data_IF_547465750793
#
_entry.id   IF_547465750793
#
_cell.length_a   1.000
_cell.length_b   1.000
_cell.length_c   1.000
_cell.angle_alpha   90.00
_cell.angle_beta   90.00
_cell.angle_gamma   90.00
#
_symmetry.space_group_name_H-M   'P 1'
#
loop_
_entity.id
_entity.type
_entity.pdbx_description
1 polymer ?
#
# COMPACT_ATOMS: atom_id res chain seq x y z
N UNK A 1 37.35 63.25 4.48
CA UNK A 1 36.58 62.17 5.47
C UNK A 1 35.15 61.82 5.66
N UNK A 2 34.71 61.56 3.85
CA UNK A 2 33.46 61.16 3.21
C UNK A 2 33.47 60.04 1.74
N UNK A 3 33.48 58.87 2.57
CA UNK A 3 33.38 58.01 1.42
C UNK A 3 32.95 56.77 2.62
N UNK A 4 31.41 55.90 2.08
CA UNK A 4 31.15 54.42 2.39
C UNK A 4 30.06 54.54 2.59
N UNK A 5 28.71 54.55 1.82
CA UNK A 5 27.63 54.22 1.06
C UNK A 5 27.01 54.37 0.12
N UNK A 6 27.11 53.58 -0.54
CA UNK A 6 26.88 53.41 -1.81
C UNK A 6 26.75 51.94 -2.22
N UNK A 7 26.69 50.84 -1.98
CA UNK A 7 26.40 49.69 -3.35
C UNK A 7 25.71 48.52 -1.84
N UNK A 8 24.33 48.99 -1.40
CA UNK A 8 23.75 47.92 -0.76
C UNK A 8 22.31 47.71 -1.52
N UNK A 9 21.64 48.29 -2.84
CA UNK A 9 20.88 48.71 -3.47
C UNK A 9 20.71 48.04 -5.06
N UNK A 10 21.05 46.59 -4.98
CA UNK A 10 21.03 46.08 -6.62
C UNK A 10 20.64 44.58 -6.38
N UNK A 11 20.58 43.76 -5.25
CA UNK A 11 20.20 42.39 -4.76
C UNK A 11 18.33 42.90 -4.42
N UNK A 12 17.61 43.41 -5.00
CA UNK A 12 16.32 43.20 -4.74
C UNK A 12 16.30 41.83 -6.16
N UNK A 13 16.55 41.02 -6.00
CA UNK A 13 16.07 39.71 -6.54
C UNK A 13 14.13 39.63 -6.98
N UNK A 14 13.83 40.11 -8.16
CA UNK A 14 12.61 40.17 -8.22
C UNK A 14 12.06 38.20 -7.86
N UNK A 15 11.50 38.29 -6.75
CA UNK A 15 10.25 37.48 -6.14
C UNK A 15 9.61 37.50 -7.51
N UNK A 16 9.72 36.77 -8.23
CA UNK A 16 8.55 36.17 -8.94
C UNK A 16 7.47 35.65 -8.35
N UNK A 17 6.46 36.56 -8.19
CA UNK A 17 5.17 35.96 -7.71
C UNK A 17 4.65 35.03 -8.14
N UNK A 18 5.70 33.90 -7.77
CA UNK A 18 4.75 32.35 -8.26
C UNK A 18 3.07 32.22 -8.17
N UNK A 19 2.65 32.64 -9.18
CA UNK A 19 0.89 32.78 -8.79
C UNK A 19 0.47 31.18 -8.62
N UNK A 20 -0.67 31.62 -7.57
CA UNK A 20 -1.15 30.22 -6.92
C UNK A 20 -1.74 29.60 -7.85
N UNK A 21 -1.15 27.87 -7.44
CA UNK A 21 -1.13 26.79 -8.37
C UNK A 21 -2.94 27.36 -8.70
N UNK A 22 -3.14 26.41 -10.09
CA UNK A 22 -4.79 26.56 -10.82
C UNK A 22 -5.16 25.00 -9.91
N UNK A 23 -6.31 25.27 -10.12
CA UNK A 23 -7.33 24.05 -9.53
C UNK A 23 -6.68 22.78 -10.64
N UNK A 24 -6.69 22.93 -11.70
CA UNK A 24 -6.20 21.82 -12.77
C UNK A 24 -4.57 21.37 -12.24
N UNK A 25 -4.00 22.58 -11.84
CA UNK A 25 -2.02 21.98 -11.41
C UNK A 25 -2.29 21.21 -10.41
N UNK A 26 -3.52 21.59 -9.06
CA UNK A 26 -3.28 20.40 -8.04
C UNK A 26 -4.23 19.77 -8.21
N UNK A 27 -4.97 19.03 -9.12
CA UNK A 27 -5.43 18.15 -9.74
C UNK A 27 -4.88 16.94 -10.54
N UNK A 28 -3.77 17.56 -11.11
CA UNK A 28 -2.77 16.76 -11.64
C UNK A 28 -1.34 16.33 -10.89
N UNK A 29 -1.13 17.42 -9.89
CA UNK A 29 -0.34 17.10 -8.36
C UNK A 29 -0.32 15.85 -8.03
N UNK A 30 -1.86 15.85 -7.46
CA UNK A 30 -2.94 14.54 -6.65
C UNK A 30 -2.54 13.72 -7.32
N UNK A 31 -3.12 12.99 -8.70
CA UNK A 31 -2.74 11.96 -9.72
C UNK A 31 -1.46 11.42 -10.27
N UNK A 32 -0.86 12.52 -10.26
CA UNK A 32 0.84 12.38 -10.47
C UNK A 32 1.23 11.50 -9.25
N UNK A 33 1.04 12.55 -8.02
CA UNK A 33 1.52 11.47 -6.67
C UNK A 33 1.39 10.26 -6.00
N UNK A 34 -0.27 10.37 -6.56
CA UNK A 34 -1.22 9.31 -5.38
C UNK A 34 -1.56 8.01 -6.69
N UNK A 35 -1.40 8.48 -7.80
CA UNK A 35 -2.48 7.64 -8.68
C UNK A 35 -3.83 7.48 -8.90
N UNK A 36 -4.24 8.24 -8.00
CA UNK A 36 -5.34 8.41 -7.89
C UNK A 36 -6.41 9.61 -8.44
N UNK A 37 -7.35 9.94 -8.94
CA UNK A 37 -7.51 11.18 -9.65
C UNK A 37 -8.94 11.56 -8.30
N UNK A 38 -8.91 13.10 -8.26
CA UNK A 38 -9.98 13.54 -7.26
C UNK A 38 -11.46 14.23 -8.60
N UNK A 39 -12.43 14.02 -8.18
CA UNK A 39 -13.77 14.03 -8.54
C UNK A 39 -14.92 14.66 -7.70
N UNK A 40 -15.23 15.97 -8.58
CA UNK A 40 -16.31 16.33 -7.57
C UNK A 40 -18.09 16.05 -8.09
N UNK A 41 -18.13 15.58 -8.98
CA UNK A 41 -19.32 15.43 -9.36
C UNK A 41 -19.59 13.66 -9.41
N UNK A 42 -20.90 13.15 -9.01
CA UNK A 42 -21.41 11.86 -8.76
C UNK A 42 -21.44 11.20 -10.14
N UNK A 43 -21.20 11.94 -11.36
CA UNK A 43 -21.35 10.65 -12.49
C UNK A 43 -20.02 10.38 -12.86
N UNK A 44 -19.03 11.19 -12.16
CA UNK A 44 -17.24 10.94 -12.29
C UNK A 44 -16.87 9.49 -11.87
N UNK A 45 -17.79 9.55 -10.82
CA UNK A 45 -17.15 8.62 -10.22
C UNK A 45 -17.50 7.24 -11.00
N UNK A 46 -16.66 5.77 -10.21
CA UNK A 46 -16.73 4.33 -10.76
C UNK A 46 -18.23 4.42 -10.34
N UNK A 47 -18.94 2.88 -10.57
CA UNK A 47 -19.92 2.20 -10.89
C UNK A 47 -19.57 1.71 -8.93
N UNK A 48 -20.20 1.41 -7.97
CA UNK A 48 -20.42 1.23 -6.78
C UNK A 48 -21.36 1.38 -5.61
N UNK A 49 -21.42 1.33 -4.46
CA UNK A 49 -22.26 1.73 -3.36
C UNK A 49 -21.56 3.49 -2.69
N UNK A 50 -22.37 4.36 -3.51
CA UNK A 50 -22.40 4.90 -2.68
C UNK A 50 -24.01 6.39 -2.10
N UNK A 51 -23.91 6.71 -1.03
CA UNK A 51 -24.72 8.02 -0.57
C UNK A 51 -25.85 8.54 -1.44
N UNK A 52 -27.18 8.30 -1.09
CA UNK A 52 -28.38 8.75 -2.56
C UNK A 52 -27.83 10.06 -3.10
N UNK A 53 -27.45 10.77 -1.97
CA UNK A 53 -27.30 12.21 -2.32
C UNK A 53 -25.80 12.99 -1.92
N UNK A 54 -24.93 13.23 -2.97
CA UNK A 54 -23.73 13.75 -2.94
C UNK A 54 -23.49 15.63 -4.00
N UNK A 55 -23.62 16.06 -2.77
CA UNK A 55 -23.83 17.34 -3.13
C UNK A 55 -22.42 17.94 -3.60
N UNK A 56 -22.07 18.63 -4.80
CA UNK A 56 -21.39 18.90 -5.39
C UNK A 56 -20.58 20.20 -4.64
N UNK A 57 -18.85 20.57 -4.54
CA UNK A 57 -18.50 21.53 -3.93
C UNK A 57 -18.68 22.98 -4.91
N UNK A 58 -18.63 23.60 -4.07
CA UNK A 58 -18.70 25.35 -4.88
C UNK A 58 -16.96 25.27 -5.26
N UNK A 59 -16.34 26.35 -6.25
CA UNK A 59 -15.04 26.09 -6.97
C UNK A 59 -14.16 26.71 -6.02
N UNK A 60 -14.10 27.62 -4.88
CA UNK A 60 -13.56 27.85 -3.94
C UNK A 60 -13.23 27.03 -2.83
N UNK A 61 -14.44 25.96 -2.70
CA UNK A 61 -14.19 24.81 -2.09
C UNK A 61 -13.22 23.83 -2.69
N UNK A 62 -13.84 23.50 -3.95
CA UNK A 62 -12.23 22.64 -4.52
C UNK A 62 -11.32 22.58 -4.74
N UNK A 63 -10.83 24.41 -5.09
CA UNK A 63 -9.56 23.92 -4.82
C UNK A 63 -8.66 24.02 -3.24
N UNK A 64 -9.65 24.49 -2.19
CA UNK A 64 -9.50 23.97 -0.79
C UNK A 64 -9.17 22.69 -0.57
N UNK A 65 -10.18 21.85 -1.15
CA UNK A 65 -10.35 20.41 -1.24
C UNK A 65 -9.45 19.74 -1.32
N UNK A 66 -9.13 20.02 -2.46
CA UNK A 66 -7.71 19.31 -3.47
C UNK A 66 -6.33 19.52 -2.77
N UNK A 67 -6.20 20.73 -2.17
CA UNK A 67 -4.99 21.23 -0.96
C UNK A 67 -4.74 20.04 -0.21
N UNK A 68 -6.16 20.32 0.81
CA UNK A 68 -6.30 19.08 1.81
C UNK A 68 -5.85 17.88 1.55
N UNK A 69 -6.22 17.15 0.58
CA UNK A 69 -6.13 15.95 -0.30
C UNK A 69 -4.77 15.44 -0.79
N UNK A 70 -3.60 16.69 -1.08
CA UNK A 70 -2.81 16.57 -1.48
C UNK A 70 -1.56 16.49 -0.39
N UNK A 71 -1.83 17.36 0.95
CA UNK A 71 -0.87 17.30 2.38
C UNK A 71 -1.10 15.83 2.49
N UNK A 72 -2.53 15.63 2.96
CA UNK A 72 -2.54 13.91 3.53
C UNK A 72 -2.19 12.90 2.80
N UNK A 73 -2.30 12.89 1.04
CA UNK A 73 -1.51 11.85 0.30
C UNK A 73 -0.29 11.63 0.26
N UNK A 74 0.55 13.27 1.02
CA UNK A 74 1.72 12.41 0.88
C UNK A 74 2.30 11.90 2.42
N UNK A 75 0.84 11.71 3.66
CA UNK A 75 1.48 10.89 4.24
C UNK A 75 1.69 9.28 3.89
N UNK A 76 1.30 9.04 2.40
CA UNK A 76 1.62 7.37 1.97
C UNK A 76 2.34 7.46 1.17
N UNK A 77 3.17 6.62 0.75
CA UNK A 77 4.69 6.61 -0.42
C UNK A 77 3.82 7.00 -1.74
N UNK A 78 4.45 7.89 -2.64
CA UNK A 78 4.35 7.54 -4.17
C UNK A 78 3.68 6.81 -4.38
N UNK A 79 2.88 6.65 -5.81
CA UNK A 79 2.23 5.97 -6.00
C UNK A 79 0.89 4.98 -5.93
N UNK A 80 1.13 4.82 -4.18
CA UNK A 80 0.24 3.50 -3.03
C UNK A 80 -0.60 3.60 -3.14
N UNK A 81 -2.12 4.98 -3.91
CA UNK A 81 -3.32 4.40 -3.88
C UNK A 81 -3.51 3.80 -5.36
N UNK A 82 -3.11 4.44 -6.53
CA UNK A 82 -2.85 3.11 -7.65
C UNK A 82 -2.41 1.98 -7.71
N UNK A 83 -1.22 1.82 -6.72
CA UNK A 83 -0.51 0.42 -6.83
C UNK A 83 -1.83 -0.27 -5.91
N UNK A 84 -2.28 -0.22 -5.05
CA UNK A 84 -3.78 -0.56 -4.19
C UNK A 84 -4.84 -0.43 -5.23
N UNK A 85 -5.00 -0.21 -6.03
CA UNK A 85 -6.18 0.33 -7.05
C UNK A 85 -6.98 0.96 -6.41
N UNK A 86 -6.62 1.74 -5.54
CA UNK A 86 -8.00 2.69 -5.29
C UNK A 86 -7.83 4.34 -6.43
N UNK A 87 -8.46 4.14 -7.58
CA UNK A 87 -8.60 4.64 -8.17
C UNK A 87 -8.96 6.47 -8.82
N UNK A 88 -10.08 6.68 -7.62
CA UNK A 88 -11.12 7.40 -7.68
C UNK A 88 -11.33 8.70 -6.39
N UNK A 89 -11.16 9.31 -6.16
CA UNK A 89 -11.49 10.19 -4.92
C UNK A 89 -12.44 11.29 -4.83
N UNK A 90 -13.48 10.94 -4.49
CA UNK A 90 -14.91 12.00 -4.79
C UNK A 90 -14.92 12.71 -3.48
N UNK A 91 -14.71 14.20 -3.96
CA UNK A 91 -14.69 15.40 -2.79
C UNK A 91 -16.21 16.19 -2.67
N UNK A 92 -17.40 15.94 -1.59
CA UNK A 92 -18.56 16.49 -1.81
C UNK A 92 -19.00 17.29 -0.57
N UNK A 93 -20.12 18.49 -0.97
CA UNK A 93 -20.19 19.38 0.17
C UNK A 93 -20.58 18.31 1.50
N UNK A 94 -21.70 17.70 1.02
CA UNK A 94 -22.37 16.78 1.67
C UNK A 94 -22.63 15.29 1.11
N UNK A 95 -22.42 14.56 2.11
CA UNK A 95 -22.65 13.19 1.69
C UNK A 95 -24.01 12.33 2.29
N UNK A 96 -25.38 12.64 1.93
CA UNK A 96 -25.98 11.95 2.68
C UNK A 96 -27.12 10.95 1.78
N UNK A 97 -27.29 9.90 3.03
CA UNK A 97 -28.74 9.01 2.85
C UNK A 97 -29.88 9.27 3.33
N UNK A 98 -30.88 8.86 2.08
CA UNK A 98 -32.36 9.19 2.88
C UNK A 98 -32.76 8.00 2.86
N UNK A 99 -32.31 6.60 2.93
CA UNK A 99 -33.15 5.34 3.23
C UNK A 99 -32.40 5.39 4.29
N UNK A 100 -31.12 5.12 5.00
CA UNK A 100 -30.07 4.44 5.64
C UNK A 100 -29.65 5.34 7.04
N UNK A 101 -29.57 5.12 8.42
CA UNK A 101 -29.29 5.93 9.21
C UNK A 101 -28.47 4.80 9.88
N UNK A 102 -27.47 5.72 10.73
CA UNK A 102 -26.76 4.69 11.73
C UNK A 102 -27.09 5.17 13.18
N UNK A 103 -27.38 4.55 14.19
CA UNK A 103 -27.37 4.92 15.29
C UNK A 103 -27.05 5.92 15.85
N UNK A 104 -27.76 6.79 16.33
CA UNK A 104 -27.25 8.48 16.50
C UNK A 104 -27.06 9.32 15.52
N UNK A 105 -27.10 9.12 14.53
CA UNK A 105 -26.86 10.41 13.30
C UNK A 105 -28.92 10.69 12.99
N UNK A 106 -28.64 12.23 13.57
CA UNK A 106 -30.07 12.81 12.98
C UNK A 106 -30.06 13.40 11.81
N UNK A 107 -31.42 12.85 11.27
CA UNK A 107 -31.80 13.86 9.97
C UNK A 107 -31.52 15.10 9.62
N UNK A 108 -31.06 15.83 8.57
CA UNK A 108 -30.74 16.74 8.08
C UNK A 108 -32.15 16.99 7.25
N UNK A 109 -32.94 18.24 7.71
CA UNK A 109 -33.77 18.20 7.18
C UNK A 109 -33.59 18.97 5.88
N UNK A 110 -32.69 20.37 5.87
CA UNK A 110 -32.37 20.69 4.75
C UNK A 110 -31.63 19.89 3.44
N UNK A 111 -31.14 19.20 3.46
CA UNK A 111 -30.54 18.35 2.87
C UNK A 111 -31.27 16.39 2.58
N UNK A 112 -32.45 16.85 3.03
CA UNK A 112 -33.70 15.67 2.90
C UNK A 112 -33.34 14.14 3.33
N UNK A 113 -31.48 14.39 4.40
CA UNK A 113 -31.47 12.73 4.74
C UNK A 113 -30.57 12.68 6.06
N UNK A 114 -29.69 11.41 6.22
CA UNK A 114 -28.97 11.83 7.47
C UNK A 114 -27.56 11.87 6.82
N UNK A 115 -27.25 12.52 7.57
CA UNK A 115 -25.57 12.99 7.49
C UNK A 115 -24.03 12.14 7.22
N UNK A 116 -23.40 12.16 6.48
CA UNK A 116 -22.59 11.26 6.31
C UNK A 116 -21.31 11.93 6.16
N UNK A 117 -19.97 11.36 6.97
CA UNK A 117 -19.08 12.14 6.17
C UNK A 117 -18.23 11.29 5.18
N UNK A 118 -18.42 9.88 5.29
CA UNK A 118 -17.71 9.20 3.42
C UNK A 118 -18.14 8.14 3.61
N UNK A 119 -17.99 7.44 2.70
CA UNK A 119 -18.32 5.86 1.82
C UNK A 119 -16.63 5.59 1.05
N UNK A 120 -16.45 4.51 1.73
CA UNK A 120 -15.93 3.66 0.39
C UNK A 120 -16.62 2.50 -0.39
N UNK A 121 -16.71 2.66 -1.85
CA UNK A 121 -17.81 2.16 -2.57
C UNK A 121 -17.38 0.52 -2.62
N UNK A 122 -16.09 0.15 -1.69
CA UNK A 122 -16.43 -1.84 -2.13
C UNK A 122 -15.45 -2.02 -3.00
N UNK A 123 -15.15 -1.47 -3.94
CA UNK A 123 -13.84 -1.49 -4.93
C UNK A 123 -12.58 -0.58 -5.21
N UNK A 124 -13.24 0.12 -6.12
CA UNK A 124 -11.81 0.89 -6.27
C UNK A 124 -11.85 2.87 -5.89
N UNK A 125 -12.81 3.42 -5.59
CA UNK A 125 -13.39 4.69 -5.54
C UNK A 125 -13.35 4.89 -4.16
N UNK A 126 -13.36 6.09 -2.95
CA UNK A 126 -14.26 6.61 -2.05
C UNK A 126 -14.77 8.13 -2.12
N UNK A 127 -15.70 8.31 -1.53
CA UNK A 127 -16.23 9.75 -1.74
C UNK A 127 -16.34 10.18 -0.40
N UNK A 128 -15.55 11.30 0.00
CA UNK A 128 -15.90 12.37 1.20
C UNK A 128 -16.36 13.07 1.40
N UNK A 129 -17.20 13.87 2.46
CA UNK A 129 -17.91 15.35 2.69
C UNK A 129 -16.52 16.03 3.38
N UNK A 130 -16.65 17.52 2.72
CA UNK A 130 -15.65 18.64 2.88
C UNK A 130 -16.87 19.62 3.91
N UNK A 131 -17.10 18.91 5.29
CA UNK A 131 -17.69 19.87 6.40
C UNK A 131 -16.56 20.47 7.12
N UNK A 132 -15.46 20.85 7.21
CA UNK A 132 -14.55 21.36 7.48
C UNK A 132 -13.47 20.87 7.46
N UNK A 133 -12.14 21.81 6.76
CA UNK A 133 -10.47 21.27 6.57
C UNK A 133 -10.33 20.06 7.67
N UNK A 134 -10.17 20.10 8.69
CA UNK A 134 -10.06 18.88 9.51
C UNK A 134 -10.59 17.74 9.86
N UNK A 135 -11.98 18.14 9.39
CA UNK A 135 -13.23 17.09 8.87
C UNK A 135 -12.73 15.74 8.01
N UNK A 136 -12.23 16.55 6.83
CA UNK A 136 -12.01 16.18 5.51
C UNK A 136 -11.12 15.26 5.51
N UNK A 137 -9.78 15.87 5.95
CA UNK A 137 -8.62 15.23 6.54
C UNK A 137 -8.83 13.60 7.18
N UNK A 138 -9.19 14.02 8.60
CA UNK A 138 -9.68 12.41 9.04
C UNK A 138 -10.38 11.78 8.32
N UNK A 139 -11.40 11.78 7.80
CA UNK A 139 -12.38 11.31 6.45
C UNK A 139 -11.60 10.64 5.80
N UNK A 140 -11.34 11.43 4.79
CA UNK A 140 -10.00 11.11 3.72
C UNK A 140 -9.09 9.59 4.24
N UNK A 141 -8.41 9.48 5.68
CA UNK A 141 -7.95 8.36 6.37
C UNK A 141 -8.63 7.50 6.58
N UNK A 142 -10.00 7.30 6.81
CA UNK A 142 -10.81 6.82 7.14
C UNK A 142 -11.32 5.99 6.08
N UNK A 143 -11.52 6.77 5.09
CA UNK A 143 -12.04 5.74 3.82
C UNK A 143 -11.06 5.64 2.76
N UNK A 144 -10.07 5.81 2.83
CA UNK A 144 -8.82 4.99 2.39
C UNK A 144 -8.21 3.72 3.09
N UNK A 145 -8.85 3.68 4.63
CA UNK A 145 -8.13 2.60 5.15
C UNK A 145 -9.28 1.11 4.87
N UNK A 146 -10.88 2.07 5.05
CA UNK A 146 -11.55 0.76 4.36
C UNK A 146 -11.12 -0.16 3.28
N UNK A 147 -10.40 0.82 2.05
CA UNK A 147 -9.68 0.20 0.79
C UNK A 147 -8.66 -0.29 0.89
N UNK A 148 -7.44 0.10 1.66
CA UNK A 148 -6.31 -0.62 2.23
C UNK A 148 -7.16 -2.05 2.93
N UNK A 149 -7.77 -2.41 4.22
CA UNK A 149 -8.46 -3.21 4.49
C UNK A 149 -8.87 -4.42 3.59
N UNK A 150 -9.51 -4.06 2.93
CA UNK A 150 -10.02 -4.65 1.78
C UNK A 150 -8.76 -5.34 0.57
N UNK A 151 -7.98 -4.65 0.71
CA UNK A 151 -6.76 -4.64 -0.33
C UNK A 151 -5.74 -6.18 -0.07
N UNK A 152 -4.87 -6.33 -0.02
CA UNK A 152 -3.73 -7.62 -0.25
C UNK A 152 -3.03 -7.67 -1.05
N UNK A 153 -1.64 -7.23 -1.33
CA UNK A 153 -0.81 -7.70 -2.19
C UNK A 153 -1.14 -7.25 -3.39
N UNK A 154 -2.15 -6.04 -3.48
CA UNK A 154 -2.28 -5.31 -4.66
C UNK A 154 -3.63 -5.79 -5.22
N UNK A 155 -4.08 -6.77 -4.97
CA UNK A 155 -6.13 -7.08 -4.99
C UNK A 155 -6.81 -7.00 -3.82
N UNK A 156 -7.95 -6.04 -4.40
CA UNK A 156 -9.24 -5.72 -3.57
C UNK A 156 -9.85 -6.84 -3.54
N UNK A 157 -10.65 -6.78 -2.54
CA UNK A 157 -11.95 -8.14 -2.78
C UNK A 157 -12.52 -8.16 -1.05
N UNK A 158 -13.62 -8.28 -1.38
CA UNK A 158 -14.46 -8.40 -0.34
C UNK A 158 -14.10 -9.96 0.70
N UNK A 159 -13.23 -10.41 -0.05
CA UNK A 159 -12.78 -12.18 0.75
C UNK A 159 -12.19 -11.25 2.14
N UNK A 160 -11.14 -10.15 1.96
CA UNK A 160 -10.34 -9.78 2.86
C UNK A 160 -10.45 -9.51 4.04
N UNK A 161 -11.66 -8.95 4.20
CA UNK A 161 -12.56 -8.35 5.18
C UNK A 161 -12.92 -9.31 6.56
N UNK A 162 -12.74 -10.66 5.79
CA UNK A 162 -13.94 -11.51 7.29
C UNK A 162 -12.77 -12.13 8.25
N UNK A 163 -11.26 -12.57 7.50
CA UNK A 163 -10.26 -13.20 7.96
C UNK A 163 -9.08 -12.20 9.08
N UNK A 164 -9.95 -10.81 8.73
CA UNK A 164 -8.48 -9.85 9.07
C UNK A 164 -9.19 -9.42 10.75
N UNK A 165 -10.26 -9.27 10.88
CA UNK A 165 -11.08 -9.10 11.66
C UNK A 165 -11.39 -10.05 12.96
N UNK A 166 -10.86 -11.47 12.74
CA UNK A 166 -10.45 -12.24 13.59
C UNK A 166 -8.92 -11.65 14.22
N UNK A 167 -7.85 -11.81 13.32
CA UNK A 167 -6.86 -11.65 14.10
C UNK A 167 -6.82 -10.11 14.49
N UNK A 168 -7.17 -9.20 13.95
CA UNK A 168 -7.38 -8.15 14.77
C UNK A 168 -8.41 -8.39 16.24
N UNK A 169 -9.39 -9.07 16.96
CA UNK A 169 -9.60 -9.00 17.74
C UNK A 169 -8.84 -10.09 18.73
N UNK A 170 -7.99 -10.88 18.06
CA UNK A 170 -7.35 -11.47 19.08
C UNK A 170 -5.98 -11.00 19.39
N UNK A 171 -5.26 -10.36 18.75
CA UNK A 171 -4.33 -9.25 18.99
C UNK A 171 -4.87 -8.19 20.22
N UNK A 172 -6.05 -7.65 19.72
CA UNK A 172 -6.20 -6.56 21.18
C UNK A 172 -6.85 -7.12 22.28
N UNK A 173 -7.15 -8.39 22.27
CA UNK A 173 -7.33 -9.59 23.98
C UNK A 173 -6.05 -10.47 24.10
N UNK A 174 -5.29 -10.02 23.71
CA UNK A 174 -4.37 -10.44 24.06
C UNK A 174 -3.78 -12.73 23.63
N UNK A 175 -4.88 -12.46 23.24
CA UNK A 175 -4.30 -13.86 22.22
C UNK A 175 -2.97 -14.41 21.53
N UNK A 176 -3.18 -13.23 20.57
CA UNK A 176 -2.15 -13.36 19.16
C UNK A 176 -2.04 -11.84 19.24
N UNK A 177 -0.91 -11.16 20.41
CA UNK A 177 -0.57 -9.99 20.41
C UNK A 177 0.35 -10.17 18.96
N UNK A 178 0.03 -8.57 18.29
CA UNK A 178 1.36 -7.84 17.74
C UNK A 178 3.15 -7.60 18.87
N UNK A 179 4.05 -7.61 18.07
CA UNK A 179 5.45 -7.56 19.29
C UNK A 179 5.57 -6.14 18.76
N UNK A 180 6.23 -5.24 19.62
CA UNK A 180 6.32 -3.91 19.68
C UNK A 180 6.82 -3.68 18.36
N UNK A 181 6.57 -2.07 17.73
CA UNK A 181 7.09 -1.45 16.67
C UNK A 181 8.80 -1.37 16.80
N UNK A 182 9.69 -1.84 15.92
CA UNK A 182 10.95 -1.67 15.78
C UNK A 182 11.37 -0.74 15.83
N UNK A 183 11.90 0.34 16.22
CA UNK A 183 12.20 2.04 16.60
C UNK A 183 13.12 2.29 16.82
N UNK A 184 14.32 2.71 16.25
CA UNK A 184 15.79 3.08 16.99
C UNK A 184 15.33 4.04 17.98
N UNK A 185 16.44 3.20 18.95
CA UNK A 185 16.39 4.28 20.41
C UNK A 185 16.51 6.07 19.95
N UNK A 186 17.14 6.06 19.15
CA UNK A 186 17.56 7.71 18.89
C UNK A 186 16.25 8.14 17.90
N UNK A 187 15.28 7.55 17.03
CA UNK A 187 13.97 7.97 16.26
C UNK A 187 13.27 8.45 16.85
N UNK A 188 13.06 7.26 18.36
CA UNK A 188 12.07 7.33 19.40
C UNK A 188 12.30 8.37 20.03
N UNK A 189 13.36 9.32 20.28
CA UNK A 189 13.61 10.41 21.00
C UNK A 189 13.41 11.32 20.44
N UNK A 190 13.53 11.58 18.91
CA UNK A 190 13.14 12.69 18.30
C UNK A 190 11.65 12.40 18.29
N UNK A 191 10.93 11.40 18.27
CA UNK A 191 9.63 11.03 17.81
C UNK A 191 8.59 12.01 19.06
N UNK A 192 9.79 11.80 20.14
CA UNK A 192 9.25 12.52 21.60
C UNK A 192 9.23 13.65 21.77
N UNK A 193 10.13 14.40 21.39
CA UNK A 193 10.23 15.72 20.71
C UNK A 193 9.22 16.10 19.96
N UNK A 194 8.56 15.68 19.27
CA UNK A 194 7.47 16.03 18.52
C UNK A 194 6.46 15.51 18.52
N UNK A 195 6.07 15.04 19.63
CA UNK A 195 4.55 14.17 20.23
C UNK A 195 3.71 15.43 20.68
N UNK A 196 2.41 14.67 19.88
CA UNK A 196 1.13 15.98 20.01
C UNK A 196 0.11 14.58 19.92
N UNK A 197 -0.82 15.14 21.60
CA UNK A 197 -1.83 13.80 21.48
C UNK A 197 -1.99 13.31 23.00
N UNK A 198 -2.66 12.28 23.04
CA UNK A 198 -3.07 11.55 23.95
C UNK A 198 -2.58 10.08 23.61
N UNK A 199 -2.30 9.14 24.93
CA UNK A 199 -2.35 7.48 24.63
C UNK A 199 -3.89 7.20 23.96
N UNK A 200 -4.22 6.22 23.12
CA UNK A 200 -4.98 5.28 23.04
C UNK A 200 -4.75 4.15 23.52
N UNK A 201 -5.73 4.48 24.85
CA UNK A 201 -6.20 3.36 25.76
C UNK A 201 -6.76 1.95 25.05
N UNK A 202 -7.99 2.92 24.00
CA UNK A 202 -9.03 1.91 24.08
C UNK A 202 -9.66 2.39 22.45
N UNK A 203 -10.85 2.11 22.21
CA UNK A 203 -11.76 2.56 20.76
C UNK A 203 -11.56 4.37 20.69
N UNK A 204 -11.39 5.04 19.55
CA UNK A 204 -10.84 6.03 19.45
C UNK A 204 -12.48 7.32 19.42
N UNK A 205 -13.31 6.13 19.53
CA UNK A 205 -14.87 6.95 19.01
C UNK A 205 -15.69 6.30 19.55
N UNK A 206 -17.02 6.40 19.99
CA UNK A 206 -18.20 6.26 19.92
C UNK A 206 -18.75 4.86 18.43
N UNK A 207 -18.15 5.53 17.40
CA UNK A 207 -18.44 4.74 16.07
C UNK A 207 -17.43 3.53 15.96
N UNK A 208 -16.32 3.83 16.32
CA UNK A 208 -15.47 2.78 16.63
C UNK A 208 -16.18 1.58 17.09
N UNK A 209 -17.15 1.88 17.91
CA UNK A 209 -17.59 0.21 18.83
C UNK A 209 -18.95 -0.18 17.83
N UNK A 210 -19.41 0.09 16.58
CA UNK A 210 -20.05 0.02 15.49
C UNK A 210 -20.00 -1.41 15.18
N UNK A 211 -18.67 -1.66 14.82
CA UNK A 211 -18.34 -3.28 14.25
C UNK A 211 -16.58 -2.93 14.36
N UNK A 212 -16.00 -4.12 13.99
CA UNK A 212 -14.44 -4.01 13.93
C UNK A 212 -14.06 -3.59 12.53
N UNK A 213 -14.52 -3.05 11.37
CA UNK A 213 -14.31 -2.75 10.80
C UNK A 213 -14.03 -1.40 10.64
N UNK A 214 -15.09 -0.62 11.42
CA UNK A 214 -15.35 0.95 12.18
C UNK A 214 -14.05 0.70 13.05
N UNK A 215 -13.96 -0.03 13.66
CA UNK A 215 -12.63 0.15 14.90
C UNK A 215 -11.32 0.40 14.16
N UNK A 216 -11.08 -0.05 12.90
CA UNK A 216 -9.97 -0.46 12.48
C UNK A 216 -9.66 1.03 11.83
N UNK A 217 -10.44 1.06 10.92
CA UNK A 217 -10.54 2.66 10.07
C UNK A 217 -10.56 3.95 10.86
N UNK A 218 -10.93 3.91 12.06
CA UNK A 218 -11.24 5.22 12.99
C UNK A 218 -9.76 5.04 13.87
N UNK A 219 -8.73 3.90 13.67
CA UNK A 219 -7.79 3.71 14.26
C UNK A 219 -6.79 3.98 13.72
N UNK A 220 -6.96 3.90 11.83
CA UNK A 220 -6.30 4.37 11.15
C UNK A 220 -6.31 5.76 11.06
N UNK A 221 -7.45 6.86 10.96
CA UNK A 221 -7.56 8.03 11.26
C UNK A 221 -6.93 8.75 12.58
N UNK A 222 -7.14 8.29 13.36
CA UNK A 222 -6.54 8.36 14.83
C UNK A 222 -4.81 8.65 14.34
N UNK A 223 -4.21 7.22 14.35
CA UNK A 223 -3.27 7.50 13.53
C UNK A 223 -2.50 8.44 12.73
N UNK A 224 -3.12 8.72 11.34
CA UNK A 224 -2.92 9.85 10.61
C UNK A 224 -2.64 10.79 11.30
N UNK A 225 -3.52 11.29 11.98
CA UNK A 225 -3.59 12.30 12.65
C UNK A 225 -2.66 12.41 14.18
N UNK A 226 -1.98 11.63 14.38
CA UNK A 226 -1.61 11.65 16.00
C UNK A 226 -0.30 11.10 15.66
N UNK A 227 0.45 10.61 14.69
CA UNK A 227 1.21 9.82 14.14
C UNK A 227 2.52 9.57 14.89
N UNK A 228 3.25 10.62 15.20
CA UNK A 228 4.24 10.68 16.28
C UNK A 228 3.54 9.88 17.67
N UNK A 229 3.27 10.69 18.18
CA UNK A 229 2.40 9.84 19.52
C UNK A 229 1.69 8.15 19.75
N UNK A 230 1.33 7.76 18.82
CA UNK A 230 0.85 6.71 18.02
C UNK A 230 2.23 5.70 17.31
N UNK A 231 3.04 5.87 16.91
CA UNK A 231 4.46 5.07 17.07
C UNK A 231 5.29 5.24 17.97
N UNK A 232 5.29 6.40 18.94
CA UNK A 232 5.71 6.60 20.49
C UNK A 232 5.40 5.25 21.35
N UNK A 233 3.78 5.25 21.38
CA UNK A 233 2.86 4.13 21.61
C UNK A 233 3.16 2.87 21.49
N UNK A 234 3.30 2.39 20.00
CA UNK A 234 3.61 1.08 19.39
C UNK A 234 4.74 0.36 19.34
N UNK A 235 6.06 1.38 19.97
CA UNK A 235 6.93 0.85 20.83
C UNK A 235 6.90 0.39 22.19
N UNK A 236 6.62 1.34 22.64
CA UNK A 236 7.07 1.36 24.12
C UNK A 236 5.74 1.04 25.19
N UNK A 237 5.03 0.86 24.57
CA UNK A 237 3.81 0.35 25.57
C UNK A 237 2.51 -0.66 24.28
N UNK A 238 3.53 -1.72 24.01
CA UNK A 238 2.67 -2.48 22.95
C UNK A 238 1.65 -3.25 23.11
N UNK A 239 1.41 -3.66 24.66
CA UNK A 239 0.48 -4.48 25.09
C UNK A 239 -0.98 -3.72 25.61
N UNK A 240 -0.84 -2.70 25.47
CA UNK A 240 -2.46 -1.71 25.44
C UNK A 240 -2.86 -2.19 24.49
N UNK A 241 -4.56 -2.09 24.45
CA UNK A 241 -5.17 -2.73 23.49
C UNK A 241 -5.22 -1.36 21.99
N UNK A 242 -5.52 -0.35 22.57
CA UNK A 242 -5.00 0.75 21.36
C UNK A 242 -3.75 0.52 20.94
N UNK A 243 -2.60 0.09 21.17
CA UNK A 243 -1.15 -0.21 20.62
C UNK A 243 -1.50 -1.06 19.84
N UNK A 244 -2.50 -2.59 20.28
CA UNK A 244 -2.42 -3.03 19.48
C UNK A 244 -3.39 -3.15 17.89
N UNK A 245 -4.07 -2.15 18.40
CA UNK A 245 -4.73 -1.35 16.91
C UNK A 245 -4.34 -0.43 16.11
N UNK A 246 -3.14 0.37 16.64
CA UNK A 246 -2.28 0.56 15.82
C UNK A 246 -1.13 -0.43 14.86
N UNK A 247 -0.75 -1.22 15.74
CA UNK A 247 -0.13 -1.87 15.04
C UNK A 247 -0.44 -3.07 14.01
N UNK A 248 -1.96 -3.22 13.93
CA UNK A 248 -2.39 -3.67 12.91
C UNK A 248 -3.09 -3.43 12.12
N UNK A 249 -3.35 -1.60 12.23
CA UNK A 249 -3.40 -1.05 10.87
C UNK A 249 -1.89 -0.53 10.15
N UNK A 250 -0.53 -0.50 10.80
CA UNK A 250 -0.04 -0.55 10.35
C UNK A 250 0.95 -1.52 9.38
N UNK A 251 0.37 -2.96 10.06
CA UNK A 251 0.29 -4.22 8.93
C UNK A 251 -0.10 -4.11 7.99
N UNK A 252 -1.35 -3.41 7.99
CA UNK A 252 -2.47 -3.56 6.87
C UNK A 252 -1.82 -2.15 5.86
N UNK A 253 -1.81 -1.48 6.57
CA UNK A 253 -0.89 -0.65 5.25
C UNK A 253 0.22 -1.00 4.54
N UNK A 254 1.49 -1.72 5.67
CA UNK A 254 2.21 -2.51 5.12
C UNK A 254 2.17 -3.62 3.67
N UNK A 255 1.23 -4.46 4.37
CA UNK A 255 0.56 -5.75 3.29
C UNK A 255 -0.18 -5.38 2.52
N UNK A 256 -0.90 -4.26 2.47
CA UNK A 256 -2.34 -3.97 1.24
C UNK A 256 -1.43 -4.29 0.02
N UNK A 257 -0.41 -3.16 -0.53
CA UNK A 257 0.51 -3.39 -1.55
C UNK A 257 2.01 -4.04 -1.05
N UNK A 258 2.75 -4.81 -1.67
CA UNK A 258 4.21 -5.13 -1.86
C UNK A 258 5.10 -4.09 -1.28
N UNK A 259 5.18 -2.93 -1.70
CA UNK A 259 5.83 -1.68 -1.69
C UNK A 259 5.03 -1.01 -0.67
N UNK A 260 4.54 -1.29 0.32
CA UNK A 260 3.57 -0.62 1.08
C UNK A 260 4.17 0.36 2.65
N UNK A 261 3.84 1.27 2.99
CA UNK A 261 4.20 2.06 3.61
C UNK A 261 4.92 0.99 4.86
N UNK A 262 6.13 1.20 5.05
CA UNK A 262 6.99 0.60 6.83
C UNK A 262 6.62 0.97 7.70
N UNK A 263 6.92 0.67 9.19
CA UNK A 263 6.78 1.29 10.18
C UNK A 263 8.17 2.65 9.91
N UNK A 264 9.46 2.41 9.47
CA UNK A 264 9.92 3.11 8.92
C UNK A 264 9.78 4.72 7.96
N UNK A 265 8.79 4.05 6.90
CA UNK A 265 8.03 5.36 6.25
C UNK A 265 7.37 6.14 7.30
N UNK A 266 6.74 5.56 8.42
CA UNK A 266 5.61 6.44 8.57
C UNK A 266 6.55 7.10 9.64
N UNK A 267 7.82 7.05 10.37
CA UNK A 267 9.25 7.14 11.30
C UNK A 267 9.59 8.63 10.42
N UNK A 268 9.51 8.21 8.78
CA UNK A 268 10.56 9.39 8.56
C UNK A 268 9.39 11.02 8.04
N UNK A 269 8.62 10.12 7.82
CA UNK A 269 6.91 11.28 7.86
C UNK A 269 6.54 12.16 9.26
N UNK A 270 6.88 11.21 10.48
CA UNK A 270 6.23 12.29 11.03
C UNK A 270 7.68 12.96 11.66
N UNK A 271 8.58 12.12 11.48
CA UNK A 271 9.65 13.19 11.43
C UNK A 271 10.05 14.54 10.36
N UNK A 272 9.05 14.36 9.51
CA UNK A 272 9.04 15.47 8.50
C UNK A 272 11.17 15.32 7.70
N UNK A 273 11.15 14.26 7.91
CA UNK A 273 12.41 13.94 6.70
C UNK A 273 11.86 14.67 4.95
N UNK A 274 12.82 14.61 4.57
CA UNK A 274 12.55 15.03 3.38
C UNK A 274 12.57 13.94 2.46
N UNK A 275 11.92 13.60 1.18
CA UNK A 275 11.97 12.23 0.61
C UNK A 275 13.35 12.05 -0.19
N UNK A 276 14.18 13.61 -0.65
CA UNK A 276 15.54 13.30 -0.79
C UNK A 276 16.57 12.41 0.87
N UNK A 277 16.28 12.49 1.71
CA UNK A 277 16.72 12.34 3.14
C UNK A 277 16.10 11.04 3.09
N UNK A 278 14.82 10.13 2.85
CA UNK A 278 14.51 8.93 2.43
C UNK A 278 15.08 7.74 1.41
N UNK A 279 15.12 8.84 0.37
CA UNK A 279 15.96 7.93 -0.31
C UNK A 279 17.76 7.82 -0.53
N UNK A 280 18.44 9.21 0.16
CA UNK A 280 19.88 9.18 0.69
C UNK A 280 19.92 8.13 1.56
N UNK A 281 19.24 7.61 2.42
CA UNK A 281 19.67 6.55 3.48
C UNK A 281 19.96 5.15 2.63
N UNK A 282 19.28 5.16 1.79
CA UNK A 282 19.22 3.81 1.08
C UNK A 282 20.00 3.93 -0.51
N UNK A 283 21.36 3.94 -0.28
CA UNK A 283 22.28 3.99 -1.61
C UNK A 283 21.80 2.84 -2.55
N UNK A 284 22.07 3.25 -3.88
CA UNK A 284 22.01 2.12 -4.93
C UNK A 284 23.08 0.72 -4.10
N UNK A 285 24.27 1.05 -3.86
CA UNK A 285 25.17 -0.17 -3.62
C UNK A 285 24.63 -0.71 -2.38
N UNK A 286 24.18 -0.41 -1.32
CA UNK A 286 23.04 -0.79 -0.41
C UNK A 286 22.62 -1.66 -0.73
N UNK A 287 21.80 -1.63 -1.50
CA UNK A 287 20.32 -1.62 -2.11
C UNK A 287 20.81 -3.21 -3.25
N UNK A 288 21.98 -3.03 -3.88
CA UNK A 288 22.51 -4.30 -4.68
C UNK A 288 23.80 -5.25 -4.19
N UNK A 289 24.09 -4.77 -2.77
CA UNK A 289 25.04 -5.72 -1.76
C UNK A 289 23.75 -6.30 -1.32
N UNK A 290 22.73 -6.14 -0.57
CA UNK A 290 21.58 -7.13 0.02
C UNK A 290 20.78 -7.97 -1.12
N UNK A 291 20.87 -7.11 -2.71
CA UNK A 291 20.31 -8.18 -3.63
C UNK A 291 21.08 -9.08 -3.72
N UNK A 292 22.25 -9.34 -3.48
CA UNK A 292 23.43 -10.06 -3.88
C UNK A 292 23.59 -10.96 -2.91
N UNK A 293 23.37 -10.47 -1.71
CA UNK A 293 23.44 -11.29 -0.25
C UNK A 293 21.92 -12.52 -0.34
N UNK A 294 20.50 -11.71 -0.58
CA UNK A 294 19.88 -12.85 -0.93
C UNK A 294 19.89 -13.88 -2.03
N UNK A 295 20.50 -13.19 -3.34
CA UNK A 295 20.22 -14.05 -4.53
C UNK A 295 21.51 -15.25 -3.77
N UNK A 296 21.92 -14.80 -3.12
CA UNK A 296 23.21 -16.20 -3.09
C UNK A 296 22.48 -17.04 -1.53
N UNK A 297 22.09 -16.65 -0.65
CA UNK A 297 20.94 -17.68 0.53
C UNK A 297 19.97 -18.22 -0.72
N UNK A 298 19.31 -17.66 -1.62
CA UNK A 298 17.97 -18.07 -2.51
C UNK A 298 19.05 -19.43 -3.01
N UNK A 299 19.84 -19.48 -3.62
CA UNK A 299 20.56 -20.44 -4.66
C UNK A 299 20.96 -21.24 -3.66
N UNK A 300 21.24 -21.22 -2.36
CA UNK A 300 21.89 -22.29 -1.41
C UNK A 300 20.98 -23.25 -0.62
N UNK A 301 19.86 -22.51 -0.07
CA UNK A 301 18.83 -22.82 0.41
C UNK A 301 17.04 -22.39 0.19
N UNK A 302 17.06 -22.61 -1.12
CA UNK A 302 15.53 -22.49 -1.63
C UNK A 302 14.24 -22.77 -0.60
N UNK A 303 14.40 -23.64 -0.46
CA UNK A 303 13.60 -24.20 0.46
C UNK A 303 13.14 -23.56 1.86
N UNK A 304 14.34 -23.23 2.14
CA UNK A 304 14.26 -22.09 3.59
C UNK A 304 14.25 -20.92 3.51
N UNK A 305 13.89 -20.49 2.07
CA UNK A 305 14.17 -18.75 1.50
C UNK A 305 12.66 -18.55 2.24
N UNK A 306 11.60 -19.25 2.68
CA UNK A 306 10.46 -18.66 3.32
C UNK A 306 10.35 -17.18 3.88
N UNK A 307 11.46 -17.49 5.18
CA UNK A 307 11.55 -16.40 6.17
C UNK A 307 12.35 -15.13 5.39
N UNK A 308 13.03 -15.02 4.42
CA UNK A 308 13.07 -13.62 3.45
C UNK A 308 12.32 -13.48 2.15
N UNK A 309 11.10 -13.95 2.21
CA UNK A 309 10.74 -13.94 1.15
C UNK A 309 9.65 -12.49 0.96
N UNK A 310 9.24 -11.72 2.44
CA UNK A 310 8.78 -10.55 2.29
C UNK A 310 9.63 -9.75 1.73
N UNK A 311 11.02 -9.75 2.58
CA UNK A 311 12.03 -8.56 2.54
C UNK A 311 12.93 -8.81 1.24
N UNK A 312 12.49 -9.89 0.94
CA UNK A 312 13.15 -9.73 -0.95
C UNK A 312 12.16 -9.14 -2.01
N UNK A 313 11.04 -9.51 -1.76
CA UNK A 313 9.65 -8.86 -2.31
C UNK A 313 9.85 -6.79 -1.97
N UNK A 314 10.12 -7.10 -0.97
CA UNK A 314 9.87 -5.04 -0.84
C UNK A 314 11.40 -4.90 -1.45
N UNK A 315 12.38 -5.75 -1.58
CA UNK A 315 13.63 -4.97 -2.20
C UNK A 315 13.28 -5.29 -3.95
N UNK A 316 12.55 -6.20 -4.51
CA UNK A 316 12.23 -6.33 -5.87
C UNK A 316 11.62 -5.27 -6.12
N UNK A 317 10.60 -4.93 -5.31
CA UNK A 317 9.40 -3.84 -5.76
C UNK A 317 10.43 -2.33 -5.59
N UNK A 318 11.22 -2.38 -4.61
CA UNK A 318 12.65 -0.76 -5.13
C UNK A 318 13.64 -1.29 -6.18
N UNK A 319 13.66 -2.27 -6.47
CA UNK A 319 14.62 -2.72 -7.97
C UNK A 319 13.75 -1.97 -9.03
N UNK A 320 12.14 -2.34 -9.20
CA UNK A 320 11.13 -1.15 -9.96
C UNK A 320 11.66 -0.24 -10.63
N UNK A 321 11.48 0.78 -9.35
CA UNK A 321 11.32 1.96 -9.37
C UNK A 321 12.75 3.01 -9.04
N UNK A 322 14.25 2.62 -9.52
CA UNK A 322 15.37 2.66 -9.26
C UNK A 322 16.05 3.23 -10.80
N UNK A 323 16.27 4.39 -10.64
CA UNK A 323 17.37 5.05 -11.72
C UNK A 323 18.36 3.85 -12.41
N UNK A 324 18.53 3.71 -13.12
CA UNK A 324 19.50 2.78 -13.74
C UNK A 324 20.22 3.64 -14.76
N UNK A 325 20.49 4.57 -15.24
CA UNK A 325 21.44 4.91 -15.87
C UNK A 325 22.76 5.20 -15.20
N UNK A 326 23.30 5.19 -14.32
CA UNK A 326 24.68 5.43 -13.59
C UNK A 326 25.27 3.68 -13.85
N UNK A 327 24.32 2.37 -13.97
CA UNK A 327 24.75 0.72 -13.93
C UNK A 327 25.37 0.39 -14.98
N UNK A 328 26.64 -0.17 -15.03
CA UNK A 328 27.28 -1.05 -16.07
C UNK A 328 26.33 -1.62 -16.31
N UNK A 329 25.98 -1.78 -17.75
CA UNK A 329 25.83 -3.05 -18.55
C UNK A 329 25.84 -4.57 -18.13
N UNK A 330 27.26 -4.81 -17.48
CA UNK A 330 27.38 -5.96 -16.61
C UNK A 330 27.02 -6.25 -15.61
N UNK A 331 26.77 -5.13 -14.93
CA UNK A 331 26.07 -5.07 -13.41
C UNK A 331 24.78 -5.04 -13.70
N UNK A 332 23.92 -4.76 -14.92
CA UNK A 332 22.58 -5.04 -15.05
C UNK A 332 22.51 -6.41 -15.47
N UNK A 333 23.27 -7.16 -15.86
CA UNK A 333 22.94 -8.70 -16.28
C UNK A 333 22.81 -9.27 -15.02
N UNK A 334 23.83 -9.05 -14.11
CA UNK A 334 23.84 -9.43 -12.80
C UNK A 334 22.60 -9.62 -11.72
N UNK A 335 22.44 -8.46 -11.96
CA UNK A 335 20.72 -7.69 -10.84
C UNK A 335 19.99 -8.56 -11.61
N UNK A 336 19.89 -8.56 -12.96
CA UNK A 336 18.63 -9.38 -13.87
C UNK A 336 18.64 -10.87 -13.14
N UNK A 337 19.68 -11.17 -12.61
CA UNK A 337 20.29 -12.58 -12.34
C UNK A 337 19.71 -13.17 -11.04
N UNK A 338 20.25 -11.72 -9.91
CA UNK A 338 19.81 -11.71 -8.74
C UNK A 338 18.23 -12.00 -8.41
N UNK A 339 17.82 -11.09 -9.06
CA UNK A 339 16.56 -10.56 -9.15
C UNK A 339 15.47 -11.96 -9.35
N UNK A 340 16.09 -13.20 -10.93
CA UNK A 340 14.58 -13.98 -11.11
C UNK A 340 15.32 -15.24 -10.05
N UNK A 341 16.74 -15.02 -10.04
CA UNK A 341 17.00 -16.43 -8.49
C UNK A 341 16.21 -16.10 -7.35
N UNK A 342 15.86 -14.60 -7.29
CA UNK A 342 14.98 -14.77 -5.59
C UNK A 342 13.57 -14.76 -5.92
N UNK A 343 12.89 -14.29 -6.98
CA UNK A 343 11.63 -14.95 -7.33
C UNK A 343 11.72 -16.32 -7.03
N UNK A 344 12.69 -17.28 -7.89
CA UNK A 344 11.98 -18.25 -8.15
C UNK A 344 12.12 -19.06 -6.67
N UNK A 345 13.09 -19.06 -6.06
CA UNK A 345 13.29 -19.31 -4.88
C UNK A 345 11.99 -19.11 -3.59
N UNK A 346 11.40 -17.76 -4.13
CA UNK A 346 10.25 -17.33 -2.98
C UNK A 346 9.14 -19.09 -3.63
N UNK A 347 9.17 -18.86 -4.90
CA UNK A 347 7.88 -19.31 -5.26
C UNK A 347 8.61 -21.26 -4.46
N UNK A 348 9.54 -21.41 -4.76
CA UNK A 348 10.04 -23.18 -4.45
C UNK A 348 10.08 -23.26 -3.13
N UNK A 349 9.98 -21.90 -2.52
CA UNK A 349 9.95 -22.07 -0.69
C UNK A 349 8.82 -22.42 -0.42
N UNK A 350 7.58 -21.73 -1.29
CA UNK A 350 6.43 -21.48 -1.35
C UNK A 350 5.56 -22.76 -1.32
N UNK A 351 6.16 -23.66 -2.36
CA UNK A 351 5.55 -24.83 -2.91
C UNK A 351 6.11 -26.68 -2.61
N UNK A 352 7.22 -26.63 -2.45
CA UNK A 352 7.82 -27.40 -2.01
C UNK A 352 8.14 -28.66 -3.08
N UNK A 353 8.14 -28.14 -4.46
CA UNK A 353 8.15 -29.45 -5.65
C UNK A 353 9.33 -30.41 -5.21
N UNK A 354 9.02 -31.60 -5.09
CA UNK A 354 9.79 -32.56 -5.31
C UNK A 354 11.03 -32.28 -6.89
N UNK A 355 12.05 -33.53 -7.12
CA UNK A 355 12.57 -33.33 -8.10
C UNK A 355 12.20 -33.33 -9.18
N UNK A 356 10.96 -34.20 -9.48
CA UNK A 356 10.57 -34.67 -10.63
C UNK A 356 8.92 -33.62 -11.18
N UNK A 357 9.15 -31.99 -10.04
CA UNK A 357 7.82 -31.58 -9.50
C UNK A 357 6.75 -32.57 -9.85
N UNK A 358 6.49 -33.80 -9.43
CA UNK A 358 5.25 -34.74 -9.32
C UNK A 358 5.01 -34.77 -7.64
N UNK A 359 4.94 -33.91 -6.54
CA UNK A 359 4.96 -33.95 -4.92
C UNK A 359 5.04 -32.26 -4.86
N UNK A 360 4.36 -31.58 -4.10
CA UNK A 360 4.30 -30.15 -3.84
C UNK A 360 3.78 -30.50 -2.05
N UNK A 361 3.93 -29.36 -1.20
CA UNK A 361 3.32 -29.15 -0.38
C UNK A 361 1.83 -27.96 -0.53
N UNK A 362 0.80 -28.41 -0.15
CA UNK A 362 0.05 -27.29 0.08
C UNK A 362 -0.17 -26.50 1.32
N UNK A 363 -0.20 -25.63 1.51
CA UNK A 363 0.20 -24.63 2.38
C UNK A 363 -1.81 -24.25 3.14
N UNK A 364 -1.98 -23.84 4.13
CA UNK A 364 -3.06 -23.22 4.93
C UNK A 364 -4.15 -24.50 4.80
N UNK A 365 -5.50 -23.97 5.12
CA UNK A 365 -6.28 -24.45 5.34
C UNK A 365 -7.82 -24.24 4.83
N UNK A 366 -8.11 -25.19 4.63
CA UNK A 366 -9.83 -24.79 3.72
C UNK A 366 -10.61 -24.12 4.22
N UNK A 367 -11.11 -22.87 4.83
CA UNK A 367 -12.73 -22.21 5.56
C UNK A 367 -13.74 -23.40 5.14
N UNK A 368 -14.57 -22.63 6.07
CA UNK A 368 -16.12 -23.45 5.91
C UNK A 368 -16.44 -22.75 4.31
N UNK A 369 -16.03 -22.37 3.50
CA UNK A 369 -16.41 -21.82 2.30
C UNK A 369 -15.93 -22.42 1.04
N UNK A 370 -14.94 -23.63 1.39
CA UNK A 370 -14.03 -24.40 0.67
C UNK A 370 -12.99 -23.58 0.13
N UNK A 371 -12.32 -22.66 0.70
CA UNK A 371 -11.37 -21.27 0.50
C UNK A 371 -9.96 -21.67 1.14
N UNK A 372 -9.00 -21.82 0.68
CA UNK A 372 -8.02 -22.16 1.43
C UNK A 372 -7.38 -20.42 0.55
N UNK A 373 -7.18 -19.73 1.78
CA UNK A 373 -6.67 -18.36 1.47
C UNK A 373 -5.28 -18.24 1.44
N UNK A 374 -4.52 -19.42 2.22
CA UNK A 374 -2.94 -19.08 2.28
C UNK A 374 -2.67 -19.97 0.78
N UNK A 375 -3.41 -20.83 0.05
CA UNK A 375 -2.95 -20.74 -1.05
C UNK A 375 -2.99 -20.51 -2.59
N UNK A 376 -4.06 -19.14 -2.05
CA UNK A 376 -4.75 -18.40 -3.36
C UNK A 376 -4.27 -17.36 -3.31
N UNK A 377 -3.14 -16.31 -2.07
CA UNK A 377 -2.15 -15.47 -1.88
C UNK A 377 -0.67 -15.96 -2.48
N UNK A 378 -0.36 -17.04 -2.25
CA UNK A 378 0.78 -17.55 -2.50
C UNK A 378 0.73 -17.33 -4.24
N UNK A 379 -0.18 -18.10 -4.64
CA UNK A 379 -0.72 -18.00 -5.93
C UNK A 379 -0.54 -16.71 -6.75
N UNK A 380 -1.24 -15.89 -6.19
CA UNK A 380 -1.05 -14.22 -6.67
C UNK A 380 0.48 -13.82 -6.47
N UNK A 381 0.64 -14.22 -5.37
CA UNK A 381 2.35 -13.53 -4.64
C UNK A 381 3.52 -13.87 -6.01
N UNK A 382 2.96 -14.92 -7.00
CA UNK A 382 4.06 -15.86 -8.05
C UNK A 382 3.57 -15.08 -9.26
N UNK A 383 2.46 -14.54 -9.32
CA UNK A 383 1.98 -13.42 -10.44
C UNK A 383 2.58 -12.33 -10.43
N UNK A 384 2.85 -11.64 -9.28
CA UNK A 384 3.48 -10.43 -8.82
C UNK A 384 4.79 -10.46 -8.86
N UNK A 385 5.28 -11.64 -8.65
CA UNK A 385 6.99 -11.95 -8.48
C UNK A 385 7.05 -12.31 -10.22
N UNK A 386 6.61 -12.52 -11.08
CA UNK A 386 6.99 -12.69 -12.25
C UNK A 386 6.89 -11.60 -12.85
N UNK A 387 6.22 -10.67 -12.65
CA UNK A 387 5.67 -9.20 -13.35
C UNK A 387 6.75 -8.21 -12.84
N UNK A 388 7.16 -8.25 -11.26
CA UNK A 388 8.68 -7.38 -11.38
C UNK A 388 9.70 -7.58 -11.53
N UNK A 389 10.23 -9.19 -11.88
CA UNK A 389 11.09 -9.56 -12.95
C UNK A 389 11.32 -8.96 -14.41
N UNK A 390 9.79 -8.98 -14.74
CA UNK A 390 9.60 -8.64 -16.20
C UNK A 390 9.97 -6.75 -15.98
N UNK A 391 9.20 -6.55 -15.12
CA UNK A 391 9.58 -4.63 -15.28
C UNK A 391 11.10 -4.37 -14.86
N UNK A 392 11.70 -5.31 -13.86
CA UNK A 392 13.34 -5.10 -13.61
C UNK A 392 14.09 -5.45 -14.88
N UNK A 393 13.83 -6.45 -15.42
CA UNK A 393 14.34 -6.62 -17.27
C UNK A 393 14.19 -6.23 -18.17
N UNK A 394 12.99 -4.98 -18.03
CA UNK A 394 12.96 -3.68 -19.17
C UNK A 394 13.57 -2.88 -18.41
N UNK A 395 13.13 -2.33 -17.52
CA UNK A 395 14.12 -1.01 -17.01
C UNK A 395 15.73 -1.16 -16.83
N UNK A 396 15.72 -2.30 -16.75
CA UNK A 396 17.49 -2.35 -17.12
C UNK A 396 18.33 -2.31 -18.56
N UNK A 397 17.34 -2.27 -19.22
CA UNK A 397 17.30 -2.32 -20.98
C UNK A 397 18.43 -3.23 -21.18
N UNK A 398 18.45 -4.23 -20.95
CA UNK A 398 18.81 -5.24 -21.27
C UNK A 398 19.09 -5.80 -22.75
N UNK A 399 20.06 -6.23 -23.21
CA UNK A 399 20.41 -6.91 -24.44
C UNK A 399 19.11 -7.65 -24.96
N UNK A 400 18.28 -7.60 -25.77
CA UNK A 400 17.02 -8.65 -26.41
C UNK A 400 17.46 -10.17 -25.81
N UNK A 401 18.79 -10.75 -26.30
CA UNK A 401 19.34 -12.19 -26.12
C UNK A 401 19.15 -12.37 -24.40
N UNK A 402 19.95 -11.45 -23.89
CA UNK A 402 19.82 -11.80 -22.22
C UNK A 402 18.77 -11.25 -20.92
N UNK A 403 17.92 -10.23 -22.06
CA UNK A 403 16.74 -10.93 -21.34
C UNK A 403 15.76 -12.01 -21.81
N UNK A 404 15.51 -12.36 -22.94
CA UNK A 404 15.25 -14.00 -22.86
C UNK A 404 15.67 -14.54 -22.28
N UNK A 405 17.16 -14.89 -22.44
CA UNK A 405 17.89 -15.83 -21.21
C UNK A 405 17.47 -15.70 -19.86
N UNK A 406 17.20 -15.12 -19.51
CA UNK A 406 17.10 -14.48 -17.60
C UNK A 406 16.42 -14.72 -17.40
N UNK A 407 15.32 -13.37 -17.92
CA UNK A 407 13.94 -12.89 -17.51
C UNK A 407 12.79 -14.14 -17.78
N UNK A 408 13.10 -13.73 -19.34
CA UNK A 408 11.88 -14.37 -20.09
C UNK A 408 11.92 -16.35 -19.46
N UNK A 409 12.89 -16.94 -19.81
CA UNK A 409 13.16 -18.31 -19.72
C UNK A 409 12.79 -18.52 -17.83
N UNK A 410 12.60 -17.93 -16.93
CA UNK A 410 12.81 -17.70 -15.58
C UNK A 410 11.15 -17.07 -15.57
N UNK A 411 10.67 -16.61 -16.06
CA UNK A 411 9.12 -16.63 -16.33
C UNK A 411 8.28 -18.10 -16.61
N UNK A 412 9.01 -18.49 -17.58
CA UNK A 412 8.02 -19.45 -18.20
C UNK A 412 8.45 -21.01 -17.52
N UNK A 413 9.69 -20.91 -16.62
CA UNK A 413 10.00 -21.73 -15.79
C UNK A 413 8.56 -21.74 -14.54
N UNK A 414 8.56 -20.41 -13.97
CA UNK A 414 7.67 -20.23 -13.05
C UNK A 414 6.03 -20.36 -12.98
N UNK A 415 5.93 -19.98 -14.66
CA UNK A 415 4.41 -20.52 -15.01
C UNK A 415 4.24 -22.17 -15.28
N UNK A 416 5.68 -22.64 -16.00
CA UNK A 416 5.46 -24.28 -15.98
C UNK A 416 4.61 -24.75 -14.38
N UNK A 417 5.97 -24.51 -13.63
CA UNK A 417 5.50 -24.63 -12.22
C UNK A 417 4.48 -24.24 -11.70
N UNK A 418 3.63 -23.42 -12.22
CA UNK A 418 2.25 -23.11 -11.40
C UNK A 418 1.02 -23.84 -12.43
N UNK A 419 1.26 -24.14 -13.39
CA UNK A 419 0.25 -25.22 -13.95
C UNK A 419 0.64 -26.89 -13.44
N UNK A 420 1.88 -27.09 -12.99
CA UNK A 420 2.45 -28.39 -12.44
C UNK A 420 1.66 -28.24 -11.02
N UNK A 421 2.18 -27.41 -10.11
CA UNK A 421 1.21 -27.32 -9.20
C UNK A 421 -0.32 -27.40 -8.97
N UNK A 422 -1.08 -26.79 -10.02
CA UNK A 422 -2.65 -26.62 -10.30
C UNK A 422 -2.98 -28.07 -10.79
N UNK A 423 -2.29 -28.72 -11.60
CA UNK A 423 -2.58 -30.24 -12.15
C UNK A 423 -1.99 -31.33 -10.63
N UNK A 424 -1.00 -31.04 -9.86
CA UNK A 424 -0.65 -32.10 -8.76
C UNK A 424 -2.25 -31.62 -7.62
N UNK A 425 -2.87 -30.40 -7.44
CA UNK A 425 -4.05 -30.01 -6.72
C UNK A 425 -5.00 -30.96 -6.91
N UNK A 426 -5.35 -30.60 -8.37
CA UNK A 426 -6.81 -31.17 -8.97
C UNK A 426 -6.76 -32.84 -9.13
N UNK A 427 -5.48 -33.25 -8.94
CA UNK A 427 -5.47 -35.10 -9.00
C UNK A 427 -5.68 -35.51 -7.51
N UNK A 428 -5.95 -34.85 -6.58
CA UNK A 428 -5.71 -35.05 -5.04
C UNK A 428 -6.91 -34.72 -4.46
N UNK A 429 -7.13 -33.66 -5.23
CA UNK A 429 -8.65 -32.51 -4.02
C UNK A 429 -9.40 -31.92 -5.16
N UNK A 430 -11.27 -32.16 -4.68
CA UNK A 430 -11.53 -30.63 -4.97
C UNK A 430 -11.01 -29.52 -5.08
N UNK A 431 -10.99 -28.73 -6.02
CA UNK A 431 -10.86 -27.17 -6.45
C UNK A 431 -11.86 -26.33 -6.40
N UNK A 432 -12.45 -25.55 -5.22
CA UNK A 432 -13.09 -24.50 -5.58
C UNK A 432 -13.39 -23.53 -6.89
N UNK A 433 -14.44 -23.26 -7.35
CA UNK A 433 -14.49 -22.73 -8.63
C UNK A 433 -13.44 -20.89 -8.61
N UNK A 434 -13.61 -20.96 -7.06
CA UNK A 434 -12.82 -19.17 -7.06
C UNK A 434 -11.53 -19.70 -6.74
N UNK A 435 -10.89 -20.91 -6.64
CA UNK A 435 -9.69 -21.47 -6.71
C UNK A 435 -8.93 -21.14 -7.52
N UNK A 436 -10.01 -21.81 -8.71
CA UNK A 436 -9.34 -22.23 -9.95
C UNK A 436 -9.45 -20.95 -10.72
N UNK A 437 -10.29 -20.17 -11.00
CA UNK A 437 -10.03 -18.61 -11.60
C UNK A 437 -9.13 -18.02 -11.15
N UNK A 438 -8.18 -17.59 -9.76
CA UNK A 438 -7.09 -17.64 -9.42
C UNK A 438 -5.98 -17.74 -10.13
N UNK A 439 -5.82 -19.28 -10.38
CA UNK A 439 -4.35 -20.08 -11.28
C UNK A 439 -4.81 -19.59 -12.62
N UNK A 440 -6.39 -19.24 -13.11
CA UNK A 440 -6.16 -19.03 -14.14
C UNK A 440 -5.92 -17.94 -14.59
N UNK A 441 -6.40 -16.65 -13.33
CA UNK A 441 -5.79 -15.48 -13.50
C UNK A 441 -4.78 -15.33 -13.64
N UNK A 442 -3.65 -15.69 -12.37
CA UNK A 442 -2.61 -15.90 -12.46
C UNK A 442 -1.59 -15.85 -13.62
N UNK A 443 -2.02 -17.31 -14.37
CA UNK A 443 -1.55 -18.32 -15.00
C UNK A 443 -1.43 -16.94 -16.72
N UNK A 444 -2.71 -16.42 -16.95
CA UNK A 444 -2.44 -15.84 -17.81
C UNK A 444 -1.59 -14.23 -17.49
N UNK A 445 -1.88 -13.95 -16.00
CA UNK A 445 -0.97 -12.53 -16.04
C UNK A 445 0.71 -12.89 -16.08
N UNK A 446 0.96 -14.06 -15.94
CA UNK A 446 2.64 -14.60 -16.17
C UNK A 446 2.56 -14.90 -17.53
N UNK A 447 2.26 -15.35 -18.21
CA UNK A 447 1.98 -15.54 -19.70
C UNK A 447 2.11 -14.11 -20.06
N UNK A 448 1.17 -12.94 -20.23
CA UNK A 448 1.00 -12.16 -20.42
C UNK A 448 2.37 -11.33 -19.99
N UNK A 449 3.48 -11.26 -19.20
CA UNK A 449 3.92 -10.63 -18.59
C UNK A 449 5.76 -11.14 -19.61
N UNK A 450 5.58 -12.18 -19.81
CA UNK A 450 6.05 -13.01 -20.82
C UNK A 450 6.07 -12.17 -22.26
N UNK A 451 4.90 -11.99 -22.83
CA UNK A 451 5.11 -11.39 -24.40
C UNK A 451 4.85 -9.91 -24.50
N UNK A 452 5.08 -9.44 -23.56
CA UNK A 452 4.87 -7.87 -23.42
C UNK A 452 5.89 -7.91 -23.02
N UNK A 453 7.40 -6.89 -23.35
CA UNK A 453 8.08 -6.63 -22.35
C UNK A 453 7.88 -5.54 -21.77
N UNK A 454 7.94 -5.33 -20.45
CA UNK A 454 7.46 -3.54 -20.35
C UNK A 454 8.20 -2.60 -20.14
N UNK A 455 7.99 -1.50 -20.63
CA UNK A 455 8.82 -0.73 -21.20
C UNK A 455 8.69 0.29 -20.61
#
# INVERSE_FOLDING_TARGET
MLLVFLSILSHVQAWATESAPSLDDLLRQFEEYSGARIVFHRDDLPEGKYHDVLRPLSDGARIRSVRICLDEVKLYPPRYFGDMGLTTIGVFDACVSRTTSDAGREYDHELGGYRYFGVYNGADAIAAAHYSDGQLALTFHHEVFHHVDSTHLGETGLWNLGTDDLFYRMAIAGERPYTAAAITPTDLRLLKDRRIGTTLESFVSAYAKKNPREDQAESARHFMSMMAASLIQAAEQPDLPGSQRILHILREYEYAVPSGPSIDWFVNVALQRSDASMREQQTLEVTLERLSDLASAASTQPRQFFRAAEESRRLLDRLVRMDWTEVSTDRRVEIAHDATTIAEAIMVARIHPDRAETRFDIWGYEDSDGVNRTLRSDVFGFGKDCERIGWIGGSLELDPAKHDEIVASTQRRMTKRLRNYLRFIEAHWSVSKQTRQIFDVVDRRMTDSIATPVR
#
